data_IF_680455315983
#
_entry.id   IF_680455315983
#
_cell.length_a   1.000
_cell.length_b   1.000
_cell.length_c   1.000
_cell.angle_alpha   90.00
_cell.angle_beta   90.00
_cell.angle_gamma   90.00
#
_symmetry.space_group_name_H-M   'P 1'
#
loop_
_entity.id
_entity.type
_entity.pdbx_description
1 polymer ?
#
# COMPACT_ATOMS: atom_id res chain seq x y z
N UNK A 1 12.69 -12.88 25.18
CA UNK A 1 11.64 -11.87 23.91
C UNK A 1 11.90 -10.28 24.28
N UNK A 2 12.52 -9.74 23.03
CA UNK A 2 12.49 -8.43 23.60
C UNK A 2 11.91 -7.63 22.87
N UNK A 3 11.34 -6.76 23.72
CA UNK A 3 10.35 -5.95 23.46
C UNK A 3 10.90 -5.00 22.21
N UNK A 4 10.19 -5.07 21.24
CA UNK A 4 10.61 -4.40 19.88
C UNK A 4 9.88 -3.04 21.00
N UNK A 5 10.92 -1.84 21.05
CA UNK A 5 10.66 -0.89 21.08
C UNK A 5 10.25 0.32 19.59
N UNK A 6 8.74 0.21 20.85
CA UNK A 6 7.52 0.99 19.21
C UNK A 6 8.20 2.28 19.32
N UNK A 7 8.53 3.12 20.29
CA UNK A 7 8.81 4.14 19.99
C UNK A 7 9.76 4.82 18.81
N UNK A 8 10.93 3.81 17.96
CA UNK A 8 11.29 3.81 16.69
C UNK A 8 10.82 3.89 15.60
N UNK A 9 9.47 3.08 15.38
CA UNK A 9 8.37 3.30 14.44
C UNK A 9 7.80 4.78 14.57
N UNK A 10 8.74 5.79 14.39
CA UNK A 10 8.04 6.87 13.58
C UNK A 10 7.06 6.66 12.70
N UNK A 11 5.70 6.70 12.56
CA UNK A 11 4.95 6.89 11.84
C UNK A 11 4.94 7.61 10.63
N UNK A 12 5.71 7.59 9.62
CA UNK A 12 4.90 8.29 8.75
C UNK A 12 2.89 8.59 8.64
N UNK A 13 2.75 9.63 8.73
CA UNK A 13 0.96 9.39 8.97
C UNK A 13 0.25 8.76 7.71
N UNK A 14 -0.74 7.89 7.91
CA UNK A 14 -1.30 7.12 6.93
C UNK A 14 -1.12 7.98 5.36
N UNK A 15 -1.14 9.37 5.56
CA UNK A 15 -1.76 10.16 4.96
C UNK A 15 -0.69 10.60 3.86
N UNK A 16 0.55 10.92 4.71
CA UNK A 16 1.52 10.95 4.37
C UNK A 16 2.11 10.80 2.85
N UNK A 17 2.68 11.65 1.56
CA UNK A 17 3.09 10.81 0.61
C UNK A 17 4.53 9.75 0.76
N UNK A 18 4.24 8.60 0.10
CA UNK A 18 5.50 7.77 0.40
C UNK A 18 6.77 8.44 -0.35
N UNK A 19 7.62 8.94 0.10
CA UNK A 19 8.78 9.37 -0.10
C UNK A 19 9.68 9.37 -1.12
N UNK A 20 9.28 7.58 -1.44
CA UNK A 20 9.91 7.49 -2.85
C UNK A 20 8.74 7.06 -4.41
N UNK A 21 7.57 7.69 -3.83
CA UNK A 21 6.68 7.76 -5.19
C UNK A 21 7.29 8.24 -5.88
N UNK A 22 7.91 9.81 -6.20
CA UNK A 22 7.91 10.36 -7.13
C UNK A 22 9.36 9.83 -8.21
N UNK A 23 10.04 8.34 -7.20
CA UNK A 23 11.19 8.34 -8.14
C UNK A 23 10.55 6.84 -8.79
N UNK A 24 9.36 6.53 -8.70
CA UNK A 24 8.26 5.36 -9.53
C UNK A 24 6.93 5.88 -10.19
N UNK A 25 7.14 7.23 -10.22
CA UNK A 25 6.00 8.01 -10.85
C UNK A 25 5.99 7.62 -12.16
N UNK A 26 7.38 7.76 -13.11
CA UNK A 26 7.78 7.70 -14.47
C UNK A 26 6.68 6.31 -14.65
N UNK A 27 7.44 5.27 -13.84
CA UNK A 27 7.19 3.74 -13.56
C UNK A 27 5.56 3.58 -14.48
N UNK A 28 4.68 4.00 -12.91
CA UNK A 28 3.52 4.02 -12.83
C UNK A 28 2.78 4.80 -14.01
N UNK A 29 3.00 5.32 -14.37
CA UNK A 29 2.39 6.61 -15.54
C UNK A 29 2.08 5.70 -16.50
N UNK A 30 3.87 5.30 -17.51
CA UNK A 30 4.27 3.98 -17.95
C UNK A 30 3.06 2.91 -18.02
N UNK A 31 3.20 1.77 -17.01
CA UNK A 31 2.37 1.09 -16.55
C UNK A 31 0.54 1.12 -17.15
N UNK A 32 0.07 2.19 -16.02
CA UNK A 32 -1.24 3.09 -16.49
C UNK A 32 -1.73 3.11 -17.71
N UNK A 33 -0.58 3.57 -18.77
CA UNK A 33 -1.31 3.70 -20.35
C UNK A 33 -1.15 2.91 -20.49
N UNK A 34 0.03 1.85 -20.41
CA UNK A 34 0.27 0.61 -21.41
C UNK A 34 -1.36 -0.33 -20.85
N UNK A 35 -1.77 -0.62 -20.17
CA UNK A 35 -2.96 -0.94 -19.63
C UNK A 35 -4.15 -0.09 -19.90
N UNK A 36 -4.34 1.35 -19.53
CA UNK A 36 -5.44 2.12 -19.40
C UNK A 36 -5.58 2.73 -21.07
N UNK A 37 -4.33 2.89 -21.50
CA UNK A 37 -4.36 3.98 -23.21
C UNK A 37 -4.38 5.31 -22.75
N UNK A 38 -5.09 6.09 -23.32
CA UNK A 38 -5.19 7.51 -23.24
C UNK A 38 -6.33 7.92 -21.89
N UNK A 39 -7.06 7.00 -21.52
CA UNK A 39 -7.65 7.07 -20.63
C UNK A 39 -6.93 7.62 -18.87
N UNK A 40 -6.07 6.66 -19.34
CA UNK A 40 -5.23 5.87 -18.00
C UNK A 40 -5.79 5.71 -16.69
N UNK A 41 -7.08 5.01 -17.13
CA UNK A 41 -7.82 4.48 -16.11
C UNK A 41 -8.32 2.54 -16.55
N UNK A 42 -7.64 2.37 -15.02
CA UNK A 42 -7.54 0.81 -15.22
C UNK A 42 -8.44 0.46 -14.42
N UNK A 43 -8.90 -1.29 -14.53
CA UNK A 43 -9.84 -2.61 -13.85
C UNK A 43 -8.49 -2.87 -13.32
N UNK A 44 -9.70 -3.97 -11.92
CA UNK A 44 -8.97 -4.74 -11.12
C UNK A 44 -8.08 -5.29 -11.43
N UNK A 45 -8.24 -6.00 -12.93
CA UNK A 45 -7.32 -6.89 -13.56
C UNK A 45 -5.80 -6.51 -14.00
N UNK A 46 -6.22 -5.30 -14.40
CA UNK A 46 -5.28 -4.30 -14.76
C UNK A 46 -4.43 -3.86 -13.78
N UNK A 47 -4.91 -3.40 -12.52
CA UNK A 47 -4.32 -3.25 -11.61
C UNK A 47 -3.60 -4.06 -10.74
N UNK A 48 -4.20 -5.68 -10.87
CA UNK A 48 -3.39 -6.80 -10.30
C UNK A 48 -2.15 -7.06 -11.24
N UNK A 49 -2.04 -6.90 -12.26
CA UNK A 49 -0.94 -6.68 -13.06
C UNK A 49 0.44 -5.91 -12.88
N UNK A 50 -0.89 -3.92 -12.67
CA UNK A 50 0.46 -3.03 -12.38
C UNK A 50 1.35 -3.55 -11.01
N UNK A 51 0.37 -3.81 -9.98
CA UNK A 51 0.90 -4.32 -8.59
C UNK A 51 1.65 -4.77 -8.14
N UNK A 52 1.49 -6.09 -9.01
CA UNK A 52 2.56 -7.50 -9.23
C UNK A 52 3.25 -6.69 -10.11
N UNK A 53 3.53 -6.23 -10.98
CA UNK A 53 5.33 -5.53 -11.57
C UNK A 53 5.76 -4.82 -10.46
N UNK A 54 5.29 -3.58 -9.98
CA UNK A 54 5.72 -2.90 -8.82
C UNK A 54 6.34 -3.63 -7.65
N UNK A 55 5.40 -4.61 -7.33
CA UNK A 55 5.47 -5.04 -5.79
C UNK A 55 6.90 -6.44 -5.78
N UNK A 56 7.13 -6.87 -7.08
CA UNK A 56 8.23 -8.17 -7.54
C UNK A 56 9.20 -7.09 -7.53
N UNK A 57 9.85 -6.17 -7.97
CA UNK A 57 10.77 -5.16 -8.24
C UNK A 57 11.25 -5.21 -6.98
N UNK A 58 10.38 -4.80 -5.89
CA UNK A 58 10.63 -4.60 -4.44
C UNK A 58 11.08 -5.74 -3.38
N UNK A 59 12.46 -6.15 -3.56
CA UNK A 59 13.12 -7.34 -2.92
C UNK A 59 12.87 -6.68 -1.32
N UNK A 60 12.25 -5.47 -0.90
CA UNK A 60 11.72 -5.37 0.45
C UNK A 60 10.86 -6.13 1.11
N UNK A 61 9.65 -6.18 0.05
CA UNK A 61 8.46 -6.93 0.52
C UNK A 61 8.59 -8.52 0.09
N UNK A 62 8.47 -9.23 1.48
CA UNK A 62 8.07 -10.65 1.19
C UNK A 62 7.04 -11.05 0.39
N UNK A 63 6.06 -10.16 0.50
CA UNK A 63 4.83 -10.55 0.77
C UNK A 63 4.11 -10.92 -0.70
N UNK A 64 3.26 -12.06 -0.68
CA UNK A 64 2.61 -12.86 -1.97
C UNK A 64 2.26 -12.04 -2.92
N UNK A 65 1.49 -12.02 -4.22
CA UNK A 65 1.28 -11.60 -5.34
C UNK A 65 -0.19 -10.71 -4.72
N UNK A 66 -0.27 -9.69 -4.80
CA UNK A 66 -1.92 -9.42 -4.77
C UNK A 66 -2.88 -9.96 -5.99
N UNK A 67 -3.95 -10.48 -5.09
CA UNK A 67 -5.09 -10.62 -5.85
C UNK A 67 -6.28 -9.84 -6.17
N UNK A 68 -6.65 -10.53 -7.55
CA UNK A 68 -7.56 -9.34 -8.42
C UNK A 68 -8.57 -9.04 -7.40
N UNK A 69 -9.28 -9.67 -6.18
CA UNK A 69 -10.30 -9.21 -5.42
C UNK A 69 -9.69 -8.00 -4.40
N UNK A 70 -8.58 -8.07 -4.05
CA UNK A 70 -7.62 -7.16 -2.86
C UNK A 70 -7.75 -6.11 -4.24
N UNK A 71 -7.84 -6.15 -5.35
CA UNK A 71 -7.68 -5.03 -6.37
C UNK A 71 -9.05 -4.21 -6.50
N UNK A 72 -9.90 -4.90 -6.04
CA UNK A 72 -11.48 -4.60 -6.53
C UNK A 72 -11.36 -3.82 -5.14
N UNK A 73 -11.51 -4.22 -3.80
CA UNK A 73 -11.49 -3.59 -3.00
C UNK A 73 -10.39 -2.44 -2.36
N UNK A 74 -9.39 -2.72 -3.41
CA UNK A 74 -8.15 -1.03 -3.14
C UNK A 74 -9.53 0.26 -4.37
N UNK A 75 -9.46 -0.40 -5.16
CA UNK A 75 -10.73 0.35 -6.13
C UNK A 75 -11.92 0.91 -5.34
N UNK A 76 -12.67 0.21 -4.87
CA UNK A 76 -13.61 0.49 -4.53
C UNK A 76 -13.48 1.60 -3.21
N UNK A 77 -12.18 1.10 -2.55
CA UNK A 77 -11.94 1.95 -1.35
C UNK A 77 -11.42 3.76 -1.85
N UNK A 78 -11.42 3.98 -2.98
CA UNK A 78 -10.83 5.27 -3.79
C UNK A 78 -11.56 5.78 -4.71
N UNK A 79 -12.17 5.25 -5.17
CA UNK A 79 -13.21 5.15 -6.26
C UNK A 79 -14.66 5.77 -5.71
N UNK A 80 -14.51 6.89 -5.67
CA UNK A 80 -16.02 8.12 -5.29
C UNK A 80 -17.16 7.72 -6.10
N UNK A 81 -16.74 7.36 -7.42
CA UNK A 81 -17.20 7.66 -8.68
C UNK A 81 -17.98 6.50 -8.95
N UNK A 82 -17.53 5.41 -8.70
CA UNK A 82 -18.22 3.93 -8.57
C UNK A 82 -18.11 3.61 -10.10
N UNK A 83 -17.05 3.79 -10.58
CA UNK A 83 -16.28 3.71 -12.24
C UNK A 83 -16.39 2.29 -11.92
N UNK A 84 -15.83 1.80 -11.17
CA UNK A 84 -15.26 0.63 -11.05
C UNK A 84 -13.48 0.76 -11.34
N UNK A 85 -13.06 2.04 -11.79
CA UNK A 85 -11.81 1.91 -12.56
C UNK A 85 -11.21 2.79 -11.90
N UNK A 86 -9.65 2.94 -11.74
CA UNK A 86 -8.78 3.12 -10.87
C UNK A 86 -8.08 4.37 -12.09
N UNK A 87 -8.39 5.99 -11.83
CA UNK A 87 -7.43 6.90 -12.53
C UNK A 87 -5.83 6.94 -11.72
N UNK A 88 -5.33 7.25 -13.06
CA UNK A 88 -3.61 7.63 -12.29
C UNK A 88 -3.56 8.52 -11.04
N UNK A 89 -4.14 10.05 -11.11
CA UNK A 89 -4.18 10.45 -10.04
C UNK A 89 -4.66 9.98 -8.88
N UNK A 90 -5.77 9.09 -8.70
CA UNK A 90 -6.32 8.54 -7.58
C UNK A 90 -4.91 7.16 -7.12
N UNK A 91 -4.24 7.02 -7.87
CA UNK A 91 -3.73 5.89 -7.41
C UNK A 91 -2.81 6.43 -6.30
N UNK A 92 -1.69 7.86 -6.32
CA UNK A 92 -0.96 8.14 -5.47
C UNK A 92 -1.29 8.12 -4.07
N UNK A 93 -2.26 8.57 -3.38
CA UNK A 93 -2.64 7.99 -2.13
C UNK A 93 -3.53 6.82 -1.63
N UNK A 94 -3.53 5.88 -2.63
CA UNK A 94 -3.47 4.16 -2.57
C UNK A 94 -2.36 3.52 -2.31
N UNK A 95 -1.41 4.02 -3.11
CA UNK A 95 -0.14 3.96 -2.97
C UNK A 95 0.69 3.97 -1.50
N UNK A 96 0.47 5.01 -1.24
CA UNK A 96 1.06 5.78 0.54
C UNK A 96 0.53 4.98 1.34
N UNK A 97 -1.02 4.55 1.33
CA UNK A 97 -1.65 3.94 2.17
C UNK A 97 -0.89 2.39 2.00
N UNK A 98 -0.61 1.91 1.32
CA UNK A 98 -0.50 0.24 0.76
C UNK A 98 1.04 0.41 1.11
N UNK A 99 2.17 1.32 1.47
CA UNK A 99 3.17 1.37 1.28
C UNK A 99 3.36 1.62 3.28
N UNK A 100 2.92 2.39 3.67
CA UNK A 100 2.29 2.79 5.18
C UNK A 100 1.98 1.06 5.68
N UNK A 101 0.95 0.62 5.52
CA UNK A 101 0.96 -0.70 6.10
C UNK A 101 2.20 -1.61 5.66
N UNK A 102 2.42 -1.66 4.52
CA UNK A 102 3.69 -2.63 4.22
C UNK A 102 4.58 -2.78 5.33
N UNK A 103 5.15 -1.00 5.88
CA UNK A 103 6.35 -1.14 6.43
C UNK A 103 6.29 -1.11 7.86
N UNK A 104 5.03 -0.92 8.26
CA UNK A 104 4.32 -1.43 9.75
C UNK A 104 4.50 -2.72 9.69
N UNK A 105 3.86 -3.25 8.99
CA UNK A 105 3.46 -4.99 8.87
C UNK A 105 5.00 -5.41 8.80
N UNK A 106 6.09 -4.66 8.11
CA UNK A 106 7.81 -5.71 8.25
C UNK A 106 8.03 -4.88 9.64
N UNK A 107 7.82 -4.12 10.41
CA UNK A 107 8.55 -4.10 11.89
C UNK A 107 7.91 -4.97 12.42
N UNK A 108 6.96 -5.85 12.60
CA UNK A 108 6.42 -7.16 13.49
C UNK A 108 6.71 -8.27 11.97
N UNK A 109 7.07 -8.37 11.34
CA UNK A 109 7.57 -9.38 10.76
C UNK A 109 9.00 -9.74 10.30
N UNK A 110 10.20 -9.38 11.24
CA UNK A 110 11.51 -9.62 11.11
C UNK A 110 12.23 -10.19 10.44
N UNK A 111 11.73 -11.30 10.31
CA UNK A 111 11.81 -13.25 9.91
C UNK A 111 11.16 -13.02 8.22
N UNK A 112 10.44 -12.32 8.05
CA UNK A 112 10.03 -11.59 6.84
C UNK A 112 8.72 -13.41 6.51
N UNK A 113 8.52 -13.64 7.31
CA UNK A 113 7.72 -14.83 7.01
C UNK A 113 6.41 -15.25 6.62
N UNK A 114 6.21 -13.64 6.33
CA UNK A 114 4.77 -13.88 5.23
C UNK A 114 3.40 -13.38 6.28
N UNK A 115 3.84 -13.57 7.96
CA UNK A 115 2.76 -13.45 8.32
C UNK A 115 3.02 -13.16 9.75
N UNK A 116 1.87 -12.37 10.64
CA UNK A 116 1.87 -11.96 11.89
C UNK A 116 1.10 -12.28 12.83
N UNK A 117 1.05 -12.39 14.02
CA UNK A 117 0.18 -13.10 15.45
C UNK A 117 -1.28 -12.14 15.10
N UNK A 118 -2.02 -12.87 15.45
CA UNK A 118 -3.25 -11.94 16.08
C UNK A 118 -3.01 -11.10 16.92
N UNK A 119 -1.95 -11.12 17.82
CA UNK A 119 -1.59 -10.13 18.65
C UNK A 119 -0.65 -8.98 18.52
N UNK A 120 0.20 -9.48 17.89
CA UNK A 120 0.77 -8.80 16.87
C UNK A 120 0.02 -7.26 16.23
N UNK A 121 -0.59 -7.81 15.34
CA UNK A 121 -1.79 -7.22 14.06
C UNK A 121 -2.30 -6.30 15.59
N UNK A 122 -2.98 -6.76 16.63
CA UNK A 122 -4.01 -5.96 17.35
C UNK A 122 -2.78 -4.81 17.73
N UNK A 123 -1.81 -4.58 18.54
CA UNK A 123 -0.59 -4.08 19.12
C UNK A 123 -0.41 -3.01 18.16
N UNK A 124 -0.59 -3.44 16.45
CA UNK A 124 -0.22 -2.57 15.57
C UNK A 124 -1.10 -1.66 15.07
N UNK A 125 -2.22 -2.29 15.34
CA UNK A 125 -4.20 -1.56 15.17
C UNK A 125 -4.09 -0.41 16.03
N UNK A 126 -3.59 -0.71 17.31
CA UNK A 126 -3.71 0.15 18.45
C UNK A 126 -2.69 1.62 18.68
N UNK A 127 -1.42 0.92 17.77
CA UNK A 127 -0.83 1.58 17.66
C UNK A 127 -1.11 3.11 16.42
N UNK A 128 -1.63 2.46 15.01
CA UNK A 128 -1.79 3.02 14.14
C UNK A 128 -3.61 4.31 14.74
N UNK A 129 -4.63 3.78 15.41
CA UNK A 129 -5.22 4.43 15.75
C UNK A 129 -4.78 5.96 16.61
N UNK A 130 -3.90 5.71 17.14
CA UNK A 130 -3.16 6.61 18.40
C UNK A 130 -2.47 7.80 17.60
N UNK A 131 -2.10 7.23 16.73
CA UNK A 131 -1.35 8.48 15.50
C UNK A 131 -2.68 9.39 15.07
N UNK A 132 -3.87 8.44 14.84
CA UNK A 132 -5.03 9.24 13.95
C UNK A 132 -5.33 10.31 14.97
N UNK A 133 -5.73 9.93 16.15
CA UNK A 133 -6.00 11.14 17.21
C UNK A 133 -5.24 12.08 17.55
N UNK A 134 -3.80 12.33 17.30
CA UNK A 134 -2.98 12.94 17.19
C UNK A 134 -2.77 14.41 16.14
N UNK A 135 -3.84 14.25 15.15
CA UNK A 135 -3.66 14.70 13.82
C UNK A 135 -5.33 15.35 13.59
N UNK A 136 -6.33 15.56 14.31
CA UNK A 136 -7.40 16.21 14.89
C UNK A 136 -7.41 17.70 16.09
#
# INVERSE_FOLDING_TARGET
>A
MGRIDAGSILPQALSDPDPQFDTILPRIRRLFYEAGGDSMAVDAFQLDSILNTLLKEDHRLPYTMVSTDACRALIAMRNDRYTGRLIESEFQPMWSLLRCWSRMFAAFDPQRAGYITCLDFRILIEQVGRLHHRCT
#
